data_IF_899909636910
#
_entry.id   IF_899909636910
#
_cell.length_a   1.000
_cell.length_b   1.000
_cell.length_c   1.000
_cell.angle_alpha   90.00
_cell.angle_beta   90.00
_cell.angle_gamma   90.00
#
_symmetry.space_group_name_H-M   'P 1'
#
loop_
_entity.id
_entity.type
_entity.pdbx_description
1 polymer ?
#
# COMPACT_ATOMS: atom_id res chain seq x y z
N UNK A 1 -21.27 -19.61 25.09
CA UNK A 1 -21.78 -18.88 25.11
C UNK A 1 -22.78 -18.62 26.29
N UNK A 2 -22.93 -17.11 26.82
CA UNK A 2 -23.82 -17.05 27.30
C UNK A 2 -25.24 -16.82 27.13
N UNK A 3 -26.24 -17.47 28.38
CA UNK A 3 -27.71 -17.67 28.24
C UNK A 3 -28.32 -15.98 27.60
N UNK A 4 -29.07 -16.41 27.23
CA UNK A 4 -30.12 -14.93 26.70
C UNK A 4 -30.02 -14.17 28.00
N UNK A 5 -30.35 -14.46 28.95
CA UNK A 5 -30.37 -14.06 30.17
C UNK A 5 -29.24 -13.17 31.12
N UNK A 6 -28.37 -13.71 30.65
CA UNK A 6 -26.73 -12.67 30.97
C UNK A 6 -26.94 -11.89 30.78
N UNK A 7 -27.02 -10.36 31.47
CA UNK A 7 -26.42 -9.70 31.12
C UNK A 7 -25.08 -9.23 31.00
N UNK A 8 -24.85 -8.37 30.13
CA UNK A 8 -22.76 -8.58 30.19
C UNK A 8 -22.81 -7.02 30.37
N UNK A 9 -21.50 -6.27 31.12
CA UNK A 9 -21.15 -5.12 31.35
C UNK A 9 -20.89 -4.67 30.50
N UNK A 10 -20.86 -3.30 30.07
CA UNK A 10 -20.21 -2.60 29.12
C UNK A 10 -19.04 -2.78 28.57
N UNK A 11 -18.14 -2.72 29.72
CA UNK A 11 -16.73 -3.05 29.49
C UNK A 11 -16.39 -4.42 29.21
N UNK A 12 -17.28 -5.33 29.31
CA UNK A 12 -17.00 -6.57 28.77
C UNK A 12 -17.25 -6.45 27.22
N UNK A 13 -18.01 -5.87 26.57
CA UNK A 13 -18.11 -5.82 24.96
C UNK A 13 -16.41 -5.93 24.23
N UNK A 14 -15.52 -5.17 25.01
CA UNK A 14 -14.06 -4.94 24.78
C UNK A 14 -13.39 -6.92 24.63
N UNK A 15 -13.54 -7.62 25.64
CA UNK A 15 -13.21 -8.33 25.69
C UNK A 15 -13.64 -9.74 24.77
N UNK A 16 -14.65 -9.25 24.29
CA UNK A 16 -14.56 -10.47 23.22
C UNK A 16 -14.18 -10.18 21.76
N UNK A 17 -13.18 -8.80 22.24
CA UNK A 17 -12.13 -8.48 21.46
C UNK A 17 -11.08 -8.50 21.75
N UNK A 18 -9.99 -8.82 20.85
CA UNK A 18 -8.43 -8.90 21.83
C UNK A 18 -8.25 -8.02 22.21
N UNK A 19 -7.37 -7.62 23.63
CA UNK A 19 -7.15 -6.18 24.21
C UNK A 19 -6.11 -5.69 23.41
N UNK A 20 -5.22 -6.42 22.48
CA UNK A 20 -4.51 -5.61 21.06
C UNK A 20 -4.91 -4.92 20.21
N UNK A 21 -6.08 -6.00 19.51
CA UNK A 21 -7.13 -4.98 18.81
C UNK A 21 -7.51 -4.24 19.43
N UNK A 22 -8.10 -3.61 20.37
CA UNK A 22 -8.75 -2.50 21.28
C UNK A 22 -7.86 -1.12 21.12
N UNK A 23 -6.42 -1.67 21.47
CA UNK A 23 -5.25 -0.59 21.44
C UNK A 23 -5.02 0.04 20.48
N UNK A 24 -4.68 -1.07 19.44
CA UNK A 24 -4.25 -0.50 18.41
C UNK A 24 -5.53 0.40 17.61
N UNK A 25 -6.55 0.35 17.83
CA UNK A 25 -7.50 0.86 16.67
C UNK A 25 -7.70 1.77 17.57
N UNK A 26 -7.89 1.89 18.54
CA UNK A 26 -8.39 3.34 19.67
C UNK A 26 -7.24 4.26 19.56
N UNK A 27 -6.04 4.01 19.62
CA UNK A 27 -4.64 4.75 19.99
C UNK A 27 -3.60 5.10 18.69
N UNK A 28 -3.67 4.19 18.07
CA UNK A 28 -2.56 3.67 16.80
C UNK A 28 -3.00 3.93 15.82
N UNK A 29 -4.42 3.56 15.54
CA UNK A 29 -4.43 4.21 14.20
C UNK A 29 -5.40 5.41 13.72
N UNK A 30 -5.84 6.40 14.92
CA UNK A 30 -6.36 7.64 14.36
C UNK A 30 -5.44 8.22 13.93
N UNK A 31 -3.73 8.01 14.31
CA UNK A 31 -2.42 9.14 14.54
C UNK A 31 -2.19 8.28 13.03
N UNK A 32 -2.14 6.87 12.24
CA UNK A 32 -2.06 6.73 11.19
C UNK A 32 -3.11 7.22 10.08
N UNK A 33 -4.23 7.46 10.64
CA UNK A 33 -5.56 7.97 9.62
C UNK A 33 -5.24 9.54 9.17
N UNK A 34 -5.13 10.21 10.11
CA UNK A 34 -4.58 11.00 10.27
C UNK A 34 -3.52 12.03 9.19
N UNK A 35 -2.38 11.38 9.29
CA UNK A 35 -1.43 11.55 9.23
C UNK A 35 -1.36 10.87 7.72
N UNK A 36 -2.02 9.02 7.32
CA UNK A 36 -2.02 8.91 6.23
C UNK A 36 -3.26 9.47 5.33
N UNK A 37 -4.33 10.10 5.47
CA UNK A 37 -5.49 10.68 4.97
C UNK A 37 -5.03 12.39 4.52
N UNK A 38 -4.43 13.17 5.31
CA UNK A 38 -3.61 14.36 5.10
C UNK A 38 -2.56 13.80 4.30
N UNK A 39 -1.58 12.92 4.39
CA UNK A 39 -0.43 12.55 3.32
C UNK A 39 -0.87 12.56 2.11
N UNK A 40 -1.88 11.11 1.88
CA UNK A 40 -2.17 10.91 0.68
C UNK A 40 -3.25 11.45 -0.58
N UNK A 41 -4.02 12.75 0.43
CA UNK A 41 -5.04 13.89 -0.08
C UNK A 41 -4.15 15.12 -0.40
N UNK A 42 -2.99 15.24 -0.14
CA UNK A 42 -1.85 16.25 -0.49
C UNK A 42 -1.48 15.72 -1.95
N UNK A 43 -0.88 14.21 -1.70
CA UNK A 43 -0.24 13.78 -3.01
C UNK A 43 -0.71 13.74 -4.29
N UNK A 44 -2.36 12.96 -3.96
CA UNK A 44 -3.43 13.26 -4.90
C UNK A 44 -3.56 14.71 -4.99
N UNK A 45 -3.93 15.49 -4.58
CA UNK A 45 -4.13 17.11 -5.39
C UNK A 45 -2.65 17.14 -6.51
N UNK A 46 -1.46 17.35 -5.71
CA UNK A 46 -0.58 17.16 -6.38
C UNK A 46 -0.47 16.70 -7.58
N UNK A 47 -0.53 15.74 -7.68
CA UNK A 47 -0.13 14.93 -8.48
C UNK A 47 -1.15 15.17 -9.96
N UNK A 48 -2.16 15.40 -9.44
CA UNK A 48 -3.72 15.93 -10.13
C UNK A 48 -3.19 17.34 -10.88
N UNK A 49 -2.51 18.07 -10.68
CA UNK A 49 -1.99 19.46 -10.92
C UNK A 49 -1.99 19.44 -12.25
N UNK A 50 -2.95 20.36 -13.13
CA UNK A 50 -2.67 20.34 -14.93
C UNK A 50 -1.02 19.83 -15.65
N UNK A 51 0.05 20.41 -14.78
CA UNK A 51 0.84 20.13 -15.02
C UNK A 51 1.64 18.72 -15.00
N UNK A 52 1.60 18.05 -14.21
CA UNK A 52 2.37 16.77 -14.22
C UNK A 52 0.96 15.60 -14.48
N UNK A 53 -0.56 15.79 -14.82
CA UNK A 53 -1.11 14.49 -15.23
C UNK A 53 -0.35 14.37 -16.93
N UNK A 54 -0.07 14.99 -17.56
CA UNK A 54 0.29 14.65 -18.75
C UNK A 54 1.03 13.43 -18.72
N UNK A 55 1.91 12.50 -17.86
CA UNK A 55 2.16 11.88 -17.64
C UNK A 55 1.73 10.66 -17.15
N UNK A 56 1.65 9.25 -17.65
CA UNK A 56 1.06 8.59 -17.35
C UNK A 56 1.22 7.44 -15.76
N UNK A 57 2.55 7.91 -15.88
CA UNK A 57 3.68 7.48 -14.51
C UNK A 57 2.47 8.26 -13.06
N UNK A 58 2.12 9.63 -13.06
CA UNK A 58 1.34 10.27 -12.06
C UNK A 58 0.24 10.18 -12.22
N UNK A 59 -0.47 9.98 -13.20
CA UNK A 59 -1.65 8.88 -13.13
C UNK A 59 -2.01 7.81 -12.17
N UNK A 60 -1.05 6.58 -12.49
CA UNK A 60 -0.80 5.57 -11.84
C UNK A 60 -0.40 5.84 -10.07
N UNK A 61 0.26 6.96 -10.26
CA UNK A 61 0.95 7.37 -8.69
C UNK A 61 -0.58 7.93 -7.87
N UNK A 62 -1.81 8.59 -8.73
CA UNK A 62 -2.59 9.02 -8.43
C UNK A 62 -3.79 7.99 -7.69
N UNK A 63 -3.58 7.37 -9.08
CA UNK A 63 -4.60 5.80 -8.13
C UNK A 63 -4.10 5.46 -7.84
N UNK A 64 -2.88 4.93 -7.04
CA UNK A 64 -2.56 4.69 -5.57
C UNK A 64 -2.82 5.33 -4.50
N UNK A 65 -2.31 6.79 -4.45
CA UNK A 65 -3.02 7.94 -3.44
C UNK A 65 -4.26 7.60 -2.95
N UNK A 66 -5.50 7.44 -4.12
CA UNK A 66 -6.93 7.13 -4.11
C UNK A 66 -7.26 5.93 -3.23
N UNK A 67 -6.23 4.93 -3.56
CA UNK A 67 -6.43 3.48 -2.96
C UNK A 67 -5.79 3.92 -1.89
N UNK A 68 -4.84 4.19 -1.33
CA UNK A 68 -4.97 3.96 -0.08
C UNK A 68 -5.30 5.00 0.96
N UNK A 69 -6.16 6.10 0.18
CA UNK A 69 -6.84 6.57 0.82
C UNK A 69 -8.70 6.12 1.08
N UNK A 70 -8.84 5.30 0.42
CA UNK A 70 -10.00 4.40 0.45
C UNK A 70 -10.01 2.96 1.34
N UNK A 71 -8.24 2.78 1.13
CA UNK A 71 -8.39 1.78 2.44
C UNK A 71 -8.10 2.13 3.73
N UNK A 72 -7.90 3.74 4.06
CA UNK A 72 -8.04 4.29 5.60
C UNK A 72 -9.52 4.51 6.13
N UNK A 73 -10.32 4.88 4.94
CA UNK A 73 -12.03 5.10 5.05
C UNK A 73 -12.33 3.81 5.36
N UNK A 74 -11.80 3.17 4.79
CA UNK A 74 -12.57 1.37 4.95
C UNK A 74 -12.61 0.85 6.30
N UNK A 75 -11.23 1.13 6.62
CA UNK A 75 -10.27 0.77 8.34
C UNK A 75 -11.19 1.82 9.53
N UNK A 76 -11.69 2.82 8.69
CA UNK A 76 -12.66 3.67 10.42
C UNK A 76 -13.63 3.76 11.03
N UNK A 77 -14.50 2.68 10.06
CA UNK A 77 -15.82 2.04 11.14
C UNK A 77 -14.60 1.30 12.54
N UNK A 78 -13.85 0.52 12.10
CA UNK A 78 -13.70 -0.72 13.00
C UNK A 78 -12.93 0.45 14.30
N UNK A 79 -12.28 1.34 13.82
CA UNK A 79 -11.71 1.96 15.00
C UNK A 79 -12.59 2.75 15.71
N UNK A 80 -13.49 3.31 15.10
CA UNK A 80 -14.58 4.08 15.92
C UNK A 80 -15.25 2.88 17.05
N UNK A 81 -15.77 1.68 16.39
CA UNK A 81 -16.40 1.00 17.27
C UNK A 81 -15.22 0.74 18.44
N UNK A 82 -14.13 1.10 18.70
CA UNK A 82 -13.35 0.59 19.73
C UNK A 82 -13.43 2.50 20.81
N UNK A 83 -14.59 2.87 20.18
CA UNK A 83 -14.57 4.01 21.20
C UNK A 83 -15.92 4.08 22.26
N UNK A 84 -16.04 4.05 23.60
CA UNK A 84 -17.41 4.30 24.60
C UNK A 84 -18.60 4.98 23.43
N UNK A 85 -18.61 5.86 23.04
CA UNK A 85 -19.86 6.71 22.05
C UNK A 85 -20.54 5.33 21.01
N UNK A 86 -19.60 4.60 20.41
CA UNK A 86 -20.14 4.04 19.55
C UNK A 86 -20.14 2.80 20.05
N UNK A 87 -19.06 1.87 20.82
CA UNK A 87 -19.81 0.66 21.22
C UNK A 87 -21.04 0.36 22.42
N UNK A 88 -21.27 1.79 23.10
CA UNK A 88 -22.48 1.61 24.15
C UNK A 88 -23.14 1.82 22.85
N UNK A 89 -23.70 2.78 21.79
CA UNK A 89 -24.81 2.44 20.72
C UNK A 89 -25.33 1.25 20.52
N UNK A 90 -26.47 0.65 20.63
CA UNK A 90 -27.26 -0.15 20.02
C UNK A 90 -27.28 -0.16 18.73
N UNK A 91 -27.74 1.19 17.88
CA UNK A 91 -27.61 1.40 16.37
C UNK A 91 -26.52 1.42 15.61
N UNK A 92 -25.35 1.90 16.63
CA UNK A 92 -24.11 1.54 15.95
C UNK A 92 -23.49 0.41 16.03
N UNK A 93 -23.90 -0.60 16.96
CA UNK A 93 -23.43 -1.35 17.00
C UNK A 93 -24.35 -2.80 15.88
N UNK A 94 -25.52 -2.46 15.47
CA UNK A 94 -25.80 -3.61 14.28
C UNK A 94 -25.35 -2.86 13.23
N UNK A 95 -25.44 -1.50 12.93
CA UNK A 95 -25.12 -1.47 11.93
C UNK A 95 -23.37 -1.56 11.16
N UNK A 96 -22.55 -1.64 12.39
CA UNK A 96 -21.04 -2.22 12.27
C UNK A 96 -21.00 -3.52 12.28
N UNK A 97 -21.69 -4.79 12.81
CA UNK A 97 -22.06 -5.72 12.88
C UNK A 97 -22.28 -6.24 11.42
N UNK A 98 -23.40 -5.91 10.70
CA UNK A 98 -23.91 -6.04 9.39
C UNK A 98 -23.15 -5.76 8.35
N UNK A 99 -22.19 -4.20 8.81
CA UNK A 99 -21.71 -3.95 7.29
C UNK A 99 -20.38 -4.04 7.43
N UNK A 100 -19.45 -5.08 8.81
CA UNK A 100 -18.13 -5.34 9.00
C UNK A 100 -17.07 -6.02 8.05
N UNK A 101 -18.39 -7.31 7.72
CA UNK A 101 -17.81 -7.90 6.42
C UNK A 101 -17.54 -6.97 5.08
N UNK A 102 -18.41 -6.15 4.64
CA UNK A 102 -17.85 -5.26 3.10
C UNK A 102 -17.26 -4.39 3.57
N UNK A 103 -16.70 -3.50 5.00
CA UNK A 103 -15.99 -2.69 5.25
C UNK A 103 -14.46 -3.20 5.23
N UNK A 104 -14.32 -4.03 5.69
CA UNK A 104 -12.94 -5.17 5.70
C UNK A 104 -12.65 -5.60 4.20
N UNK A 105 -13.96 -5.92 3.65
CA UNK A 105 -13.67 -6.64 2.00
C UNK A 105 -13.11 -5.36 1.17
N UNK A 106 -13.75 -4.26 1.55
CA UNK A 106 -13.36 -2.96 0.82
C UNK A 106 -11.66 -2.38 1.07
N UNK A 107 -11.26 -2.72 2.58
CA UNK A 107 -10.15 -2.21 2.95
C UNK A 107 -8.89 -3.41 2.36
N UNK A 108 -9.41 -4.77 2.14
CA UNK A 108 -8.24 -5.62 1.31
C UNK A 108 -8.39 -5.61 -0.46
N UNK A 109 -9.48 -4.80 -0.83
CA UNK A 109 -9.70 -4.59 -2.19
C UNK A 109 -8.75 -3.16 -1.97
N UNK A 110 -8.84 -2.45 -1.62
CA UNK A 110 -7.92 -1.04 -1.59
C UNK A 110 -6.62 -1.57 -1.51
N UNK A 111 -5.92 -2.00 -0.56
CA UNK A 111 -4.92 -2.95 -0.23
C UNK A 111 -4.40 -3.18 -1.47
N UNK A 112 -5.07 -4.41 -1.64
CA UNK A 112 -4.66 -4.85 -3.17
C UNK A 112 -4.37 -4.24 -4.75
N UNK A 113 -5.44 -2.83 -4.70
CA UNK A 113 -5.25 -2.44 -5.86
C UNK A 113 -3.90 -1.36 -5.44
N UNK A 114 -3.88 -0.70 -4.67
CA UNK A 114 -2.29 -0.09 -3.85
C UNK A 114 -1.51 -0.17 -4.66
N UNK A 115 -1.13 -1.82 -3.89
CA UNK A 115 -0.04 -2.97 -4.11
C UNK A 115 0.33 -2.98 -5.37
N UNK A 116 -0.84 -3.60 -6.35
CA UNK A 116 -0.36 -4.03 -7.76
C UNK A 116 -0.24 -2.68 -8.88
N UNK A 117 -0.72 -1.64 -8.08
CA UNK A 117 -0.17 -0.37 -8.94
C UNK A 117 1.02 0.07 -8.53
N UNK A 118 1.53 -0.02 -6.67
CA UNK A 118 3.04 0.23 -6.73
C UNK A 118 4.12 -1.02 -7.49
N UNK A 119 3.56 -2.24 -7.54
CA UNK A 119 4.11 -2.82 -8.28
C UNK A 119 4.32 -2.35 -9.49
N UNK A 120 3.06 -2.33 -10.25
CA UNK A 120 2.84 -1.79 -11.50
C UNK A 120 3.70 -0.20 -12.25
N UNK A 121 3.86 0.53 -11.28
CA UNK A 121 3.86 1.90 -11.07
C UNK A 121 5.81 1.70 -11.06
N UNK A 122 6.31 0.86 -10.44
CA UNK A 122 7.54 0.47 -9.85
C UNK A 122 7.76 0.32 -12.16
N UNK A 123 7.40 -0.93 -12.29
CA UNK A 123 7.75 -1.69 -13.70
C UNK A 123 7.76 -0.45 -14.83
N UNK A 124 6.38 0.20 -14.67
CA UNK A 124 6.68 1.01 -15.51
C UNK A 124 7.27 2.29 -15.62
N UNK A 125 7.93 2.87 -14.11
CA UNK A 125 9.29 3.48 -14.25
C UNK A 125 10.26 3.02 -14.51
N UNK A 126 10.57 1.79 -14.28
CA UNK A 126 12.12 1.02 -15.16
C UNK A 126 11.85 0.72 -16.57
N UNK A 127 10.89 0.61 -16.66
CA UNK A 127 10.41 0.11 -18.41
C UNK A 127 10.50 1.16 -19.25
N UNK A 128 11.25 2.59 -18.96
CA UNK A 128 12.00 3.14 -19.89
C UNK A 128 13.09 2.58 -20.73
N UNK A 129 13.12 1.64 -20.93
CA UNK A 129 13.64 0.81 -22.19
C UNK A 129 13.34 0.18 -22.85
N UNK A 130 13.21 0.17 -24.31
CA UNK A 130 12.43 0.04 -25.45
C UNK A 130 12.17 -1.41 -25.54
N UNK A 131 11.05 -1.76 -25.31
CA UNK A 131 9.93 -2.05 -26.38
C UNK A 131 8.59 -2.33 -26.21
N UNK A 132 7.54 -1.99 -26.75
CA UNK A 132 6.17 -2.39 -27.33
C UNK A 132 5.49 -3.61 -27.60
N UNK A 133 5.09 -4.56 -26.16
CA UNK A 133 4.03 -5.75 -26.96
C UNK A 133 4.57 -6.38 -26.30
N UNK A 134 5.08 -6.92 -24.60
CA UNK A 134 6.09 -7.51 -24.01
C UNK A 134 5.56 -7.66 -22.16
N UNK A 135 4.06 -7.42 -22.17
CA UNK A 135 3.92 -7.83 -20.58
C UNK A 135 3.58 -9.22 -20.07
N UNK A 136 3.78 -10.06 -20.48
CA UNK A 136 3.67 -11.48 -20.33
C UNK A 136 4.44 -12.58 -21.09
N UNK A 137 5.22 -12.22 -22.07
CA UNK A 137 6.26 -13.42 -22.31
C UNK A 137 7.58 -12.67 -22.36
N UNK A 138 7.51 -11.76 -21.92
CA UNK A 138 9.02 -11.22 -21.73
C UNK A 138 9.88 -11.65 -20.54
N UNK A 139 9.42 -11.42 -19.40
CA UNK A 139 9.94 -11.79 -18.10
C UNK A 139 10.71 -13.46 -18.55
N UNK A 140 10.81 -14.10 -19.02
CA UNK A 140 11.51 -15.57 -19.30
C UNK A 140 12.56 -15.07 -20.20
N UNK A 141 12.12 -13.87 -21.30
CA UNK A 141 13.21 -13.72 -22.63
C UNK A 141 14.45 -12.66 -22.62
N UNK A 142 14.16 -11.65 -22.08
CA UNK A 142 14.86 -10.52 -21.41
C UNK A 142 16.37 -10.82 -20.64
N UNK A 143 16.24 -11.67 -19.94
CA UNK A 143 17.68 -12.06 -19.44
C UNK A 143 18.72 -12.63 -20.36
N UNK A 144 18.45 -12.99 -21.84
CA UNK A 144 19.78 -13.40 -22.65
C UNK A 144 19.91 -12.45 -23.74
N UNK A 145 19.18 -11.05 -23.99
CA UNK A 145 19.02 -9.92 -25.06
C UNK A 145 19.92 -8.49 -24.57
N UNK A 146 20.60 -8.63 -23.61
CA UNK A 146 20.94 -7.00 -23.44
C UNK A 146 22.26 -6.96 -23.29
N UNK A 147 22.37 -6.52 -25.24
CA UNK A 147 23.70 -6.03 -25.47
C UNK A 147 23.60 -4.57 -26.34
N UNK A 148 22.41 -4.34 -27.07
CA UNK A 148 22.70 -3.47 -28.02
C UNK A 148 20.65 -2.65 -27.92
N UNK A 149 20.80 -1.57 -27.39
CA UNK A 149 21.23 -0.49 -27.69
C UNK A 149 20.85 0.92 -26.09
N UNK A 150 21.27 2.08 -25.69
CA UNK A 150 21.01 2.95 -24.90
C UNK A 150 20.55 4.30 -26.06
N UNK A 151 19.21 4.62 -25.64
CA UNK A 151 18.98 6.38 -25.71
C UNK A 151 17.94 6.13 -26.78
N UNK A 152 17.10 6.83 -26.86
CA UNK A 152 16.03 7.40 -27.32
C UNK A 152 14.71 7.13 -27.48
N UNK A 153 13.32 7.22 -26.59
CA UNK A 153 12.29 7.82 -26.50
C UNK A 153 11.50 8.06 -25.48
N UNK A 154 11.55 9.12 -25.15
CA UNK A 154 9.97 10.20 -24.78
C UNK A 154 9.02 9.80 -25.50
N UNK A 155 8.01 9.16 -25.92
CA UNK A 155 6.96 9.16 -26.51
C UNK A 155 5.78 7.90 -26.20
N UNK A 156 4.90 8.47 -25.36
CA UNK A 156 3.40 7.94 -25.14
C UNK A 156 2.94 6.38 -25.08
N UNK A 157 2.77 5.71 -23.69
CA UNK A 157 1.59 5.03 -23.25
C UNK A 157 0.57 6.16 -23.74
N UNK A 158 -0.64 5.13 -24.11
CA UNK A 158 -1.47 6.01 -24.47
C UNK A 158 -2.89 5.66 -22.99
N UNK A 159 -3.50 6.82 -22.85
CA UNK A 159 -4.51 7.08 -22.56
C UNK A 159 -4.89 5.68 -21.72
N UNK A 160 -5.86 5.82 -22.46
CA UNK A 160 -6.94 4.57 -23.07
C UNK A 160 -6.29 3.21 -22.96
N UNK A 161 -4.86 2.74 -22.79
CA UNK A 161 -4.17 1.61 -22.85
C UNK A 161 -3.97 1.70 -20.72
N UNK A 162 -3.50 3.09 -20.49
CA UNK A 162 -3.25 3.07 -18.98
C UNK A 162 -4.75 2.72 -17.87
N UNK A 163 -6.23 3.37 -18.80
CA UNK A 163 -7.28 3.11 -18.15
C UNK A 163 -7.72 1.89 -18.37
N UNK A 164 -7.49 0.53 -18.90
CA UNK A 164 -8.46 -0.45 -19.04
C UNK A 164 -7.14 -1.50 -18.44
N UNK A 165 -5.64 -0.64 -18.20
CA UNK A 165 -5.16 -1.64 -17.10
C UNK A 165 -5.77 -1.17 -15.41
N UNK A 166 -6.07 -0.02 -15.43
CA UNK A 166 -6.81 0.36 -14.01
C UNK A 166 -8.24 -0.94 -13.73
N UNK A 167 -8.69 -0.40 -15.17
CA UNK A 167 -9.55 -1.07 -14.74
C UNK A 167 -9.75 -2.94 -14.51
N UNK A 168 -8.65 -3.59 -15.32
CA UNK A 168 -8.31 -4.79 -15.29
C UNK A 168 -7.57 -4.95 -13.64
N UNK A 169 -6.82 -4.05 -13.61
CA UNK A 169 -6.19 -4.24 -11.91
C UNK A 169 -7.35 -4.19 -10.81
N UNK A 170 -8.46 -3.39 -10.89
CA UNK A 170 -9.45 -3.13 -10.14
C UNK A 170 -9.90 -4.35 -9.81
N UNK A 171 -10.82 -4.84 -11.08
CA UNK A 171 -11.45 -6.03 -11.24
C UNK A 171 -10.82 -7.59 -10.84
N UNK A 172 -8.98 -7.40 -11.19
CA UNK A 172 -8.34 -8.59 -10.27
C UNK A 172 -8.75 -8.50 -9.16
N UNK A 173 -8.42 -7.42 -8.36
CA UNK A 173 -8.00 -7.22 -6.92
C UNK A 173 -9.83 -7.28 -6.34
N UNK A 174 -10.98 -7.31 -6.96
CA UNK A 174 -12.42 -7.50 -6.30
C UNK A 174 -12.30 -8.66 -6.42
N UNK A 175 -11.53 -9.99 -7.54
CA UNK A 175 -12.53 -10.87 -7.44
C UNK A 175 -11.13 -12.01 -6.63
N UNK A 176 -10.16 -11.21 -6.18
CA UNK A 176 -9.11 -12.18 -5.06
C UNK A 176 -9.76 -11.71 -4.08
N UNK A 177 -9.88 -10.64 -3.47
CA UNK A 177 -10.75 -10.43 -2.05
C UNK A 177 -12.41 -10.77 -1.94
N UNK A 178 -13.15 -10.68 -3.02
CA UNK A 178 -14.45 -11.21 -2.57
C UNK A 178 -14.46 -12.20 -1.87
N UNK A 179 -13.70 -13.22 -2.06
CA UNK A 179 -14.00 -14.85 -1.54
C UNK A 179 -14.37 -14.55 0.23
N UNK A 180 -14.14 -13.72 0.92
CA UNK A 180 -14.42 -13.40 2.40
C UNK A 180 -15.92 -12.89 2.28
N UNK A 181 -16.33 -12.22 1.48
CA UNK A 181 -17.98 -12.03 1.68
C UNK A 181 -18.46 -13.05 1.36
N UNK A 182 -18.09 -14.21 0.24
CA UNK A 182 -18.98 -15.39 0.50
C UNK A 182 -18.65 -16.46 2.16
N UNK A 183 -17.48 -16.51 2.37
CA UNK A 183 -17.00 -17.50 3.32
C UNK A 183 -16.80 -17.56 4.92
N UNK A 184 -17.54 -16.24 4.86
CA UNK A 184 -18.02 -15.45 6.05
C UNK A 184 -18.90 -15.18 6.57
N UNK A 185 -19.85 -15.89 7.74
CA UNK A 185 -21.64 -15.08 8.01
C UNK A 185 -21.29 -14.48 9.52
N UNK A 186 -22.09 -13.52 9.74
CA UNK A 186 -22.05 -12.54 11.09
C UNK A 186 -23.50 -13.12 11.32
N UNK A 187 -23.37 -13.70 12.78
CA UNK A 187 -24.05 -14.23 13.97
C UNK A 187 -24.55 -12.91 14.58
N UNK A 188 -25.72 -12.41 14.33
CA UNK A 188 -26.12 -11.62 15.91
C UNK A 188 -27.21 -11.90 16.66
N UNK A 189 -26.61 -12.26 17.47
CA UNK A 189 -27.44 -12.40 18.62
C UNK A 189 -28.01 -11.43 19.97
N UNK A 190 -29.17 -11.59 19.89
CA UNK A 190 -30.06 -10.74 21.41
C UNK A 190 -29.17 -11.30 22.50
N UNK A 191 -29.17 -10.49 23.53
CA UNK A 191 -28.58 -11.22 24.99
C UNK A 191 -29.39 -10.15 25.98
N UNK A 192 -29.59 -10.18 27.28
CA UNK A 192 -30.33 -9.52 28.01
C UNK A 192 -31.61 -9.13 27.71
N UNK A 193 -32.76 -10.04 27.31
CA UNK A 193 -33.73 -9.73 27.09
C UNK A 193 -34.14 -9.05 25.94
N UNK A 194 -33.35 -9.32 25.25
CA UNK A 194 -33.64 -8.26 23.62
C UNK A 194 -32.81 -6.56 23.82
N UNK A 195 -32.36 -6.40 25.22
CA UNK A 195 -31.66 -5.32 25.13
C UNK A 195 -30.35 -5.29 24.81
N UNK A 196 -29.50 -5.99 24.39
CA UNK A 196 -28.32 -6.15 23.81
C UNK A 196 -27.79 -6.96 22.77
N UNK A 197 -27.30 -6.64 21.52
CA UNK A 197 -26.94 -7.12 20.32
C UNK A 197 -25.07 -7.59 20.06
N UNK A 198 -24.64 -8.80 20.47
CA UNK A 198 -23.46 -9.75 20.09
C UNK A 198 -23.12 -9.85 18.67
N UNK A 199 -22.60 -9.85 17.82
CA UNK A 199 -21.97 -10.33 16.98
C UNK A 199 -20.52 -10.86 17.12
N UNK A 200 -20.96 -12.57 16.43
CA UNK A 200 -19.64 -13.22 16.16
C UNK A 200 -19.54 -13.28 14.61
N UNK A 201 -18.50 -13.54 14.50
CA UNK A 201 -18.50 -13.37 13.11
C UNK A 201 -17.51 -14.86 12.59
N UNK A 202 -18.55 -16.03 12.12
CA UNK A 202 -17.77 -17.25 11.81
C UNK A 202 -18.35 -17.79 10.18
N UNK A 203 -16.97 -18.99 10.28
CA UNK A 203 -16.79 -19.54 9.08
C UNK A 203 -18.84 -20.10 8.72
N UNK A 204 -18.66 -19.66 7.78
CA UNK A 204 -20.04 -19.82 7.09
C UNK A 204 -20.63 -21.53 6.62
N UNK A 205 -21.69 -21.64 7.33
CA UNK A 205 -21.52 -23.37 6.67
C UNK A 205 -22.78 -23.93 5.83
N UNK A 206 -22.27 -23.65 4.25
CA UNK A 206 -23.29 -23.89 3.51
C UNK A 206 -23.59 -25.60 3.04
N UNK A 207 -24.23 -26.08 3.42
CA UNK A 207 -24.51 -27.42 3.24
C UNK A 207 -24.96 -27.93 1.50
N UNK A 208 -25.04 -26.58 0.63
CA UNK A 208 -24.72 -27.17 -0.85
C UNK A 208 -23.30 -26.49 -1.43
N UNK A 209 -22.00 -26.36 -0.49
CA UNK A 209 -20.96 -26.26 -0.90
C UNK A 209 -20.18 -27.16 -1.21
N UNK A 210 -20.61 -28.70 -0.77
CA UNK A 210 -19.98 -29.94 -1.33
C UNK A 210 -20.03 -30.31 -2.38
N UNK A 211 -21.04 -29.50 -3.46
CA UNK A 211 -21.42 -29.98 -4.73
C UNK A 211 -20.93 -29.44 -5.90
N UNK A 212 -19.96 -28.15 -5.68
CA UNK A 212 -19.09 -27.38 -6.87
C UNK A 212 -17.57 -27.40 -6.57
N UNK A 213 -16.67 -28.34 -6.99
CA UNK A 213 -15.20 -28.42 -6.82
C UNK A 213 -14.66 -27.13 -6.99
N UNK A 214 -14.63 -25.93 -7.53
CA UNK A 214 -14.12 -24.46 -8.37
C UNK A 214 -14.75 -23.24 -6.76
N UNK A 215 -16.28 -23.71 -6.44
CA UNK A 215 -16.00 -22.73 -5.67
C UNK A 215 -15.70 -22.76 -4.24
N UNK A 216 -15.99 -24.43 -3.46
CA UNK A 216 -15.05 -24.91 -2.40
C UNK A 216 -14.04 -24.28 -2.11
N UNK A 217 -12.80 -25.01 -3.69
CA UNK A 217 -11.48 -24.70 -3.04
C UNK A 217 -11.29 -22.90 -3.46
N UNK A 218 -12.15 -21.90 -3.97
CA UNK A 218 -12.14 -21.14 -3.56
C UNK A 218 -12.47 -20.31 -2.44
N UNK A 219 -13.28 -20.70 -1.87
CA UNK A 219 -13.77 -20.10 -0.23
C UNK A 219 -12.70 -21.24 0.53
N UNK A 220 -12.48 -22.12 0.48
CA UNK A 220 -11.70 -22.64 1.64
C UNK A 220 -9.96 -22.49 1.40
N UNK A 221 -9.68 -21.99 0.14
CA UNK A 221 -7.96 -21.76 -0.42
C UNK A 221 -8.02 -19.95 -0.21
N UNK A 222 -9.31 -19.21 -0.53
CA UNK A 222 -8.98 -17.78 -0.65
C UNK A 222 -8.26 -17.14 0.16
N UNK A 223 -8.32 -17.77 1.43
CA UNK A 223 -7.03 -16.26 2.33
C UNK A 223 -5.69 -16.93 2.00
N UNK A 224 -5.13 -18.27 1.25
CA UNK A 224 -4.13 -18.73 0.62
C UNK A 224 -4.00 -18.01 -0.16
N UNK A 225 -4.70 -18.05 -1.29
CA UNK A 225 -4.70 -17.33 -3.18
C UNK A 225 -4.69 -15.86 -2.74
N UNK A 226 -5.41 -14.86 -1.73
CA UNK A 226 -5.13 -13.46 -1.25
C UNK A 226 -3.82 -13.01 -0.79
N UNK A 227 -2.78 -14.20 0.01
CA UNK A 227 -1.70 -13.98 0.61
C UNK A 227 -0.47 -13.88 -0.71
N UNK A 228 -1.01 -14.63 -1.29
CA UNK A 228 0.10 -14.98 -1.93
C UNK A 228 0.00 -14.58 -3.79
N UNK A 229 -1.53 -13.60 -3.70
CA UNK A 229 -1.38 -12.39 -4.73
C UNK A 229 -1.12 -11.35 -4.50
N UNK A 230 -1.52 -10.75 -3.24
CA UNK A 230 -1.43 -9.50 -2.91
C UNK A 230 -0.20 -9.28 -1.93
N UNK A 231 1.11 -9.90 -1.20
CA UNK A 231 2.18 -9.95 -0.57
C UNK A 231 3.06 -10.46 -1.00
N UNK A 232 3.19 -12.13 -1.81
CA UNK A 232 3.93 -12.88 -2.19
C UNK A 232 4.38 -12.43 -3.53
N UNK A 233 3.63 -12.54 -4.41
CA UNK A 233 4.03 -12.59 -5.72
C UNK A 233 4.72 -10.65 -5.75
N UNK A 234 3.51 -9.55 -5.39
CA UNK A 234 4.16 -7.83 -5.13
C UNK A 234 5.75 -8.41 -4.53
N UNK A 235 6.47 -8.91 -3.26
CA UNK A 235 7.70 -8.69 -2.59
C UNK A 235 8.45 -9.55 -3.46
N UNK A 236 8.66 -10.82 -4.16
CA UNK A 236 9.19 -11.23 -5.41
C UNK A 236 9.40 -10.38 -6.91
N UNK A 237 8.00 -10.02 -6.73
CA UNK A 237 8.54 -8.83 -8.56
C UNK A 237 9.61 -8.12 -8.15
N UNK A 238 9.51 -7.18 -7.25
CA UNK A 238 10.02 -6.49 -6.66
C UNK A 238 11.48 -6.60 -6.48
N UNK A 239 11.55 -7.34 -5.81
CA UNK A 239 13.32 -8.03 -5.50
C UNK A 239 13.82 -8.17 -6.81
N UNK A 240 13.28 -9.41 -7.30
CA UNK A 240 13.91 -10.03 -8.61
C UNK A 240 14.63 -9.03 -9.65
N UNK A 241 13.15 -8.00 -9.70
CA UNK A 241 13.10 -6.88 -10.79
C UNK A 241 13.89 -5.75 -10.34
N UNK A 242 14.57 -5.52 -9.07
CA UNK A 242 15.70 -4.53 -8.47
C UNK A 242 17.23 -4.68 -8.21
N UNK A 243 17.48 -6.51 -8.60
CA UNK A 243 18.36 -6.76 -8.34
C UNK A 243 19.43 -6.69 -10.09
N UNK A 244 18.70 -7.04 -11.26
CA UNK A 244 19.29 -6.56 -12.39
C UNK A 244 19.47 -4.72 -12.72
N UNK A 245 18.87 -3.90 -12.15
CA UNK A 245 18.48 -2.52 -11.63
C UNK A 245 20.04 -2.07 -11.01
N UNK A 246 20.24 -2.88 -9.91
CA UNK A 246 21.47 -2.43 -9.18
C UNK A 246 22.79 -2.82 -9.86
N UNK A 247 22.54 -4.18 -10.02
CA UNK A 247 23.90 -5.03 -11.16
C UNK A 247 24.34 -3.98 -12.02
N UNK A 248 23.57 -3.32 -12.91
CA UNK A 248 23.44 -2.59 -14.44
C UNK A 248 24.28 -1.09 -13.74
N UNK A 249 23.83 -0.87 -12.39
CA UNK A 249 23.97 -0.08 -12.05
C UNK A 249 25.80 0.27 -11.45
N UNK A 250 25.77 -1.07 -10.65
CA UNK A 250 26.86 -1.04 -10.24
C UNK A 250 28.19 -1.76 -11.47
N UNK A 251 27.84 -2.04 -12.54
CA UNK A 251 28.72 -2.30 -13.52
C UNK A 251 29.20 -1.46 -14.44
N UNK A 252 28.17 -0.16 -14.71
CA UNK A 252 27.77 1.08 -15.12
C UNK A 252 29.13 2.13 -14.30
N UNK A 253 29.16 1.66 -13.15
CA UNK A 253 30.11 2.73 -11.99
C UNK A 253 31.45 2.43 -12.03
N UNK A 254 31.64 1.28 -12.40
CA UNK A 254 32.88 0.57 -12.66
C UNK A 254 33.58 0.91 -13.73
N UNK A 255 32.98 0.87 -14.87
CA UNK A 255 32.69 1.39 -16.34
C UNK A 255 33.46 2.84 -16.35
N UNK A 256 32.75 3.80 -15.20
CA UNK A 256 33.23 5.10 -15.54
C UNK A 256 34.27 5.47 -14.63
N UNK A 257 34.38 4.49 -12.91
CA UNK A 257 35.81 4.53 -12.08
C UNK A 257 36.96 4.52 -12.80
N UNK A 258 37.24 3.03 -14.07
CA UNK A 258 38.12 2.82 -14.62
C UNK A 258 38.20 4.06 -15.83
N UNK A 259 37.02 4.79 -16.34
CA UNK A 259 37.38 5.55 -17.37
C UNK A 259 38.03 7.05 -16.58
N UNK A 260 37.28 7.61 -15.01
CA UNK A 260 37.72 8.58 -14.32
C UNK A 260 39.73 8.25 -13.89
N UNK A 261 40.34 6.87 -14.02
CA UNK A 261 41.39 7.01 -13.79
C UNK A 261 42.46 7.09 -15.17
N UNK A 262 41.34 6.75 -16.17
CA UNK A 262 42.43 6.53 -17.57
C UNK A 262 42.18 8.33 -18.31
N UNK A 263 41.48 9.06 -17.85
CA UNK A 263 41.28 10.22 -18.18
C UNK A 263 42.17 11.24 -17.39
N UNK A 264 42.64 11.26 -16.59
CA UNK A 264 43.68 12.27 -15.80
C UNK A 264 45.02 12.63 -16.45
N UNK A 265 45.24 11.17 -18.19
CA UNK A 265 46.19 12.04 -18.40
C UNK A 265 45.99 13.01 -19.68
N UNK A 266 45.12 13.39 -19.95
CA UNK A 266 44.56 14.45 -21.32
C UNK A 266 43.94 15.62 -20.90
N UNK A 267 44.66 16.39 -21.28
CA UNK A 267 44.18 18.07 -20.72
C UNK A 267 43.32 18.97 -21.56
N UNK A 268 41.78 18.05 -21.66
CA UNK A 268 40.93 18.78 -22.63
C UNK A 268 40.18 18.85 -21.62
N UNK A 269 39.68 20.04 -21.64
CA UNK A 269 38.65 20.99 -21.49
C UNK A 269 37.58 20.50 -20.58
N UNK A 270 36.96 21.01 -19.25
CA UNK A 270 35.90 20.35 -18.27
C UNK A 270 34.48 20.06 -18.60
N UNK A 271 34.19 20.71 -19.56
CA UNK A 271 32.77 21.30 -19.09
C UNK A 271 31.04 19.99 -19.87
N UNK A 272 31.84 18.51 -20.10
CA UNK A 272 30.59 17.76 -20.72
C UNK A 272 31.31 16.40 -19.45
N UNK A 273 32.35 16.82 -18.43
CA UNK A 273 32.22 15.87 -17.25
C UNK A 273 31.28 16.53 -15.95
N UNK A 274 30.89 18.04 -15.76
CA UNK A 274 30.20 18.54 -15.19
C UNK A 274 29.13 17.84 -15.20
N UNK A 275 28.34 17.78 -16.59
CA UNK A 275 26.72 17.42 -16.77
C UNK A 275 26.25 15.87 -16.32
N UNK A 276 27.92 15.17 -17.10
CA UNK A 276 27.70 13.76 -16.87
C UNK A 276 27.65 13.42 -14.80
N UNK A 277 28.37 14.08 -14.63
CA UNK A 277 28.12 14.01 -13.06
C UNK A 277 27.02 14.29 -12.60
N UNK A 278 26.08 15.38 -12.62
CA UNK A 278 25.15 15.96 -12.63
C UNK A 278 24.00 14.56 -12.83
N UNK A 279 24.25 13.75 -13.74
CA UNK A 279 23.32 13.00 -14.43
C UNK A 279 23.20 11.99 -13.91
N UNK A 280 24.69 11.87 -13.68
CA UNK A 280 24.73 10.43 -12.23
C UNK A 280 24.15 10.28 -11.07
N UNK A 281 24.39 11.70 -10.47
CA UNK A 281 23.96 12.00 -9.23
C UNK A 281 22.40 12.01 -9.43
N UNK A 282 22.00 12.48 -10.30
CA UNK A 282 20.30 12.47 -10.29
C UNK A 282 20.32 10.74 -10.33
N UNK A 283 20.58 10.16 -11.11
CA UNK A 283 20.82 8.70 -11.40
C UNK A 283 20.40 7.76 -10.12
N UNK A 284 21.73 8.16 -9.58
CA UNK A 284 21.79 7.03 -7.99
C UNK A 284 20.74 8.18 -6.66
N UNK A 285 20.33 9.18 -7.29
CA UNK A 285 19.46 9.78 -6.46
C UNK A 285 18.05 9.19 -6.78
N UNK A 286 17.57 8.93 -8.29
CA UNK A 286 16.27 8.09 -8.28
C UNK A 286 16.30 6.32 -7.80
N UNK A 287 17.51 6.01 -7.83
CA UNK A 287 17.78 4.30 -7.48
C UNK A 287 17.56 4.43 -6.00
N UNK A 288 18.08 5.66 -4.86
CA UNK A 288 18.52 5.16 -3.72
C UNK A 288 16.89 5.17 -3.47
N UNK A 289 16.05 5.94 -3.83
CA UNK A 289 14.42 6.71 -3.69
C UNK A 289 13.93 5.27 -3.67
N UNK A 290 13.48 5.01 -5.31
CA UNK A 290 13.27 3.04 -5.65
C UNK A 290 13.52 2.42 -4.44
N UNK A 291 15.16 1.63 -4.21
CA UNK A 291 15.29 1.05 -3.30
C UNK A 291 14.98 0.93 -1.43
N UNK A 292 14.69 2.63 -0.84
CA UNK A 292 13.68 2.75 0.23
C UNK A 292 12.65 2.70 -0.20
N UNK A 293 11.66 2.97 -1.43
CA UNK A 293 10.22 2.45 -1.24
C UNK A 293 10.04 1.12 -1.07
N UNK A 294 11.15 0.54 -2.05
CA UNK A 294 10.89 -1.18 -1.85
C UNK A 294 10.88 -1.95 -0.38
N UNK A 295 12.40 -1.41 0.24
CA UNK A 295 12.56 -1.61 1.47
C UNK A 295 11.57 -1.48 2.33
N UNK A 296 10.78 -0.10 2.55
CA UNK A 296 9.46 0.42 3.30
C UNK A 296 8.91 -0.95 2.71
N UNK A 297 8.18 -0.57 1.53
CA UNK A 297 6.96 -1.93 1.07
C UNK A 297 7.10 -3.40 1.36
N UNK A 298 8.77 -4.13 1.33
CA UNK A 298 8.86 -5.44 1.90
C UNK A 298 8.85 -5.59 3.64
N UNK A 299 9.61 -4.16 4.19
CA UNK A 299 9.50 -4.30 5.61
C UNK A 299 7.83 -3.90 5.91
N UNK A 300 7.39 -3.42 5.67
CA UNK A 300 5.65 -3.31 5.84
C UNK A 300 4.98 -4.51 5.86
N UNK A 301 5.10 -5.57 4.51
CA UNK A 301 4.10 -5.95 4.30
C UNK A 301 4.56 -7.43 4.44
N UNK A 302 6.03 -8.42 4.97
CA UNK A 302 6.35 -9.04 5.15
C UNK A 302 6.16 -9.71 6.28
N UNK A 303 5.62 -9.03 7.50
CA UNK A 303 5.15 -9.42 8.65
C UNK A 303 3.81 -9.87 8.59
N UNK A 304 2.96 -9.54 7.49
CA UNK A 304 1.34 -10.19 7.41
C UNK A 304 1.37 -11.92 6.84
N UNK A 305 2.32 -12.36 6.84
CA UNK A 305 2.98 -14.00 6.56
C UNK A 305 3.12 -14.56 7.18
N UNK A 306 3.24 -14.04 8.68
CA UNK A 306 2.97 -14.70 10.08
C UNK A 306 2.03 -15.23 10.54
N UNK A 307 1.07 -14.58 10.43
CA UNK A 307 0.05 -15.12 10.96
C UNK A 307 -0.57 -16.53 9.92
N UNK A 308 -0.63 -16.48 9.15
CA UNK A 308 -0.82 -17.38 8.16
C UNK A 308 -0.20 -18.32 8.06
N UNK A 309 1.38 -18.37 8.29
CA UNK A 309 2.55 -19.54 8.28
C UNK A 309 2.43 -20.17 9.56
N UNK A 310 1.84 -19.34 10.74
CA UNK A 310 1.47 -19.94 11.84
C UNK A 310 0.35 -20.88 11.88
N UNK A 311 -0.83 -20.80 11.26
CA UNK A 311 -2.37 -21.82 10.76
C UNK A 311 -1.64 -22.50 9.93
N UNK A 312 -0.84 -22.69 8.84
CA UNK A 312 -0.49 -23.60 7.91
C UNK A 312 0.36 -24.14 8.70
N UNK A 313 1.42 -23.88 9.73
CA UNK A 313 2.38 -25.24 10.63
C UNK A 313 1.19 -25.72 11.38
N UNK A 314 0.29 -25.59 11.49
CA UNK A 314 -0.25 -26.82 12.32
C UNK A 314 -0.07 -26.53 14.27
N UNK A 315 0.55 -25.47 14.31
CA UNK A 315 0.85 -24.79 15.75
C UNK A 315 -0.36 -24.46 16.57
N UNK A 316 -0.47 -25.39 17.39
CA UNK A 316 -1.55 -25.07 18.36
C UNK A 316 -1.40 -23.41 19.85
N UNK A 317 -1.43 -23.10 18.70
CA UNK A 317 -1.49 -21.17 18.94
C UNK A 317 -2.73 -21.17 19.60
N UNK A 318 -2.61 -20.43 21.54
CA UNK A 318 -4.44 -19.62 21.69
C UNK A 318 -5.05 -18.69 20.56
N UNK A 319 -6.12 -18.85 20.83
CA UNK A 319 -6.77 -17.94 19.52
C UNK A 319 -6.22 -16.26 20.28
N UNK A 320 -5.89 -16.13 21.19
CA UNK A 320 -5.55 -15.13 21.48
C UNK A 320 -4.21 -14.29 20.85
N UNK A 321 -3.23 -15.25 21.37
CA UNK A 321 -1.78 -14.97 20.19
C UNK A 321 -1.96 -14.97 18.81
N UNK A 322 -2.55 -15.85 17.96
CA UNK A 322 -2.71 -15.81 16.59
C UNK A 322 -3.69 -14.59 16.60
N UNK A 323 -4.72 -13.83 16.84
CA UNK A 323 -5.28 -12.57 16.96
C UNK A 323 -4.35 -11.61 17.05
N UNK A 324 -3.49 -11.40 18.51
CA UNK A 324 -2.88 -10.08 18.70
C UNK A 324 -1.62 -10.09 17.50
N UNK A 325 -1.63 -11.20 16.93
CA UNK A 325 0.07 -11.50 15.96
C UNK A 325 -1.04 -11.09 14.75
N UNK A 326 -1.94 -10.84 14.43
CA UNK A 326 -2.61 -10.66 12.85
C UNK A 326 -2.91 -9.14 12.84
N UNK A 327 -3.42 -8.39 14.35
CA UNK A 327 -3.56 -7.10 14.45
C UNK A 327 -2.24 -6.45 14.03
N UNK A 328 -1.29 -6.64 14.78
CA UNK A 328 0.25 -6.01 14.82
C UNK A 328 0.40 -6.01 13.52
N UNK A 329 0.42 -7.78 12.67
CA UNK A 329 0.77 -7.20 11.06
C UNK A 329 0.23 -6.02 10.24
N UNK A 330 -1.48 -6.02 10.89
CA UNK A 330 -2.43 -5.43 10.02
C UNK A 330 -1.57 -3.95 10.53
N UNK A 331 -1.35 -3.57 11.73
CA UNK A 331 -0.84 -2.33 11.67
C UNK A 331 0.26 -1.59 10.86
N UNK A 332 1.13 -2.66 10.97
CA UNK A 332 2.42 -2.45 10.15
C UNK A 332 2.31 -2.28 8.88
N UNK A 333 0.99 -2.84 8.13
CA UNK A 333 1.16 -2.60 6.64
C UNK A 333 0.40 -1.21 6.78
N UNK A 334 -0.72 -0.94 7.57
CA UNK A 334 -1.03 0.37 7.11
C UNK A 334 -0.18 1.55 7.59
N UNK A 335 0.87 0.80 8.38
CA UNK A 335 1.84 2.11 8.47
C UNK A 335 2.49 2.21 7.38
N UNK A 336 3.04 0.98 6.78
CA UNK A 336 3.58 1.29 5.30
C UNK A 336 3.00 2.33 4.33
N UNK A 337 1.85 1.90 4.33
CA UNK A 337 1.20 3.13 3.52
C UNK A 337 0.72 4.40 3.96
N UNK A 338 1.17 4.65 5.05
CA UNK A 338 1.38 5.70 5.64
C UNK A 338 2.92 6.02 5.00
N UNK A 339 3.52 5.75 5.33
CA UNK A 339 4.83 6.32 4.81
C UNK A 339 5.14 6.57 3.59
N UNK A 340 4.09 5.71 2.53
CA UNK A 340 4.53 6.19 1.39
C UNK A 340 4.39 7.64 0.57
N UNK A 341 3.42 8.66 1.28
CA UNK A 341 3.83 10.01 1.22
C UNK A 341 4.99 10.59 1.74
N UNK A 342 5.58 9.68 2.56
CA UNK A 342 6.64 10.52 3.32
C UNK A 342 7.87 10.53 2.35
N UNK A 343 7.82 9.04 1.85
CA UNK A 343 9.22 8.67 0.78
C UNK A 343 8.41 9.60 -0.59
N UNK A 344 7.36 9.85 -0.95
CA UNK A 344 7.33 10.86 -1.78
C UNK A 344 7.91 12.13 -1.94
N UNK A 345 7.68 12.69 -0.45
CA UNK A 345 8.03 13.60 -0.33
C UNK A 345 9.75 14.18 -0.52
N UNK A 346 10.39 12.84 0.67
CA UNK A 346 11.46 12.79 0.47
C UNK A 346 12.37 12.89 -0.68
N UNK A 347 11.66 11.92 -1.25
CA UNK A 347 12.21 11.23 -2.96
C UNK A 347 12.47 12.38 -4.02
N UNK A 348 11.19 12.80 -4.24
CA UNK A 348 10.67 13.86 -5.25
C UNK A 348 10.95 15.47 -4.90
N UNK A 349 12.38 16.39 -5.99
CA UNK A 349 12.36 17.65 -5.59
C UNK A 349 11.74 18.33 -6.54
N UNK A 350 10.93 17.27 -7.31
CA UNK A 350 9.76 18.35 -8.14
C UNK A 350 8.58 18.08 -7.53
N UNK A 351 8.03 17.01 -6.61
CA UNK A 351 6.96 17.33 -5.99
C UNK A 351 7.24 18.08 -4.79
N UNK A 352 8.71 18.16 -3.60
CA UNK A 352 8.44 19.21 -3.00
C UNK A 352 8.05 20.22 -2.95
N UNK A 353 8.76 21.68 -4.61
CA UNK A 353 8.73 22.35 -4.69
C UNK A 353 7.11 22.75 -5.07
N UNK A 354 5.95 22.02 -5.81
CA UNK A 354 5.28 21.87 -5.90
C UNK A 354 4.14 21.70 -4.57
N UNK A 355 4.30 21.20 -3.79
CA UNK A 355 3.59 21.12 -2.35
C UNK A 355 4.14 22.40 -1.72
N UNK A 356 5.19 22.54 -1.75
CA UNK A 356 5.67 24.09 -1.02
C UNK A 356 4.79 25.13 -1.86
N UNK A 357 4.19 25.56 -2.57
CA UNK A 357 4.02 26.18 -3.69
C UNK A 357 2.14 26.14 -3.76
N UNK A 358 1.67 25.04 -3.20
CA UNK A 358 0.32 24.49 -3.19
C UNK A 358 0.19 24.66 -1.43
N UNK A 359 1.28 24.74 -0.58
CA UNK A 359 1.05 25.26 0.95
C UNK A 359 0.89 26.44 0.85
N UNK A 360 2.03 27.68 0.24
CA UNK A 360 2.07 28.68 0.04
C UNK A 360 0.66 29.20 -0.01
N UNK A 361 -0.12 28.83 -1.14
CA UNK A 361 -1.38 29.61 -1.58
C UNK A 361 -2.11 28.82 -1.07
N UNK A 362 -2.60 27.94 -0.19
CA UNK A 362 -3.33 27.80 1.06
C UNK A 362 -3.28 28.48 2.05
N UNK A 363 -2.07 28.88 2.47
CA UNK A 363 -1.99 29.66 3.76
C UNK A 363 -2.07 30.98 3.43
N UNK A 364 -1.20 31.33 2.22
CA UNK A 364 -2.16 33.11 2.38
C UNK A 364 -3.20 32.81 2.01
N UNK A 365 -4.37 32.18 1.29
CA UNK A 365 -5.79 32.01 1.53
C UNK A 365 -6.31 31.78 2.54
N UNK A 366 -6.00 31.32 3.84
CA UNK A 366 -6.26 30.74 5.37
C UNK A 366 -5.85 32.29 6.33
N UNK A 367 -5.00 32.67 5.70
CA UNK A 367 -4.37 34.29 6.69
C UNK A 367 -3.76 33.92 7.30
N UNK A 368 -3.10 32.77 7.90
CA UNK A 368 -1.96 32.11 8.42
C UNK A 368 -1.01 32.80 9.03
N UNK A 369 -0.40 34.09 9.30
CA UNK A 369 1.05 34.65 9.55
C UNK A 369 1.98 33.53 10.03
N UNK A 370 1.72 32.23 10.14
CA UNK A 370 3.08 31.44 10.05
C UNK A 370 3.87 31.23 9.46
N UNK A 371 4.11 32.08 8.25
CA UNK A 371 5.02 32.21 7.21
C UNK A 371 6.86 31.71 7.41
N UNK A 372 7.24 32.34 8.66
CA UNK A 372 8.68 32.21 8.76
C UNK A 372 9.24 30.70 9.76
N UNK A 373 8.60 30.42 10.46
CA UNK A 373 8.93 29.59 11.84
C UNK A 373 8.90 28.17 11.26
N UNK A 374 7.34 27.72 10.37
CA UNK A 374 7.46 26.38 9.88
C UNK A 374 8.15 26.30 8.53
N UNK A 375 8.09 27.32 7.62
CA UNK A 375 9.31 27.27 6.38
C UNK A 375 10.84 27.06 6.79
N UNK A 376 11.16 27.87 8.04
CA UNK A 376 12.35 27.62 8.19
C UNK A 376 12.56 26.38 9.09
N UNK A 377 11.81 25.47 9.58
CA UNK A 377 11.87 23.85 10.33
C UNK A 377 12.01 23.03 8.75
N UNK A 378 10.91 23.56 8.16
CA UNK A 378 10.89 22.32 6.74
C UNK A 378 12.47 22.73 5.98
N UNK A 379 12.93 24.38 5.82
CA UNK A 379 14.03 24.49 4.81
C UNK A 379 15.37 23.69 5.45
N UNK A 380 15.13 23.89 7.21
CA UNK A 380 16.71 23.52 7.90
C UNK A 380 16.94 21.69 7.71
N UNK A 381 15.47 21.13 7.95
CA UNK A 381 15.32 19.47 7.64
C UNK A 381 15.96 19.23 5.94
N UNK A 382 15.84 20.33 5.28
CA UNK A 382 16.16 20.25 3.71
C UNK A 382 17.77 20.54 3.21
N UNK A 383 18.52 20.78 4.03
CA UNK A 383 20.10 21.27 3.43
C UNK A 383 20.45 19.44 3.57
#
# INVERSE_FOLDING_TARGET
MPENDVCIHPDDYLILRSTTEVVIQRYVFPIQFFLGFIGNAVNLIVLLSRGMRSEVTNILLSVMAFADLGFLCAMLPGSLASFPFAYQSSCFRWYFYKTKLYFHTMANLFSAVSTWYAVFASQVSQLNYSTKLQLILVVSIERFAGIRSPMGARHCWNLSSAIAVIIIIFFLSLLVTSWRIFAYDVLIHEVCNGTQIIGQTGMAQYSWLDRTNCISIYLNYGQLIQLVSIVIIPIFAVAVLNVPLICFMRNRNAINNTRKKRGASTNRRPRSNSDFCIMQRQERKVTATVLAIVTCFTLTHAPSLIPVLMLTCGVKISDTNYSMTAHIANSIVVTGKVLNFLLFCTSSAHFRRKLLAICETIFYKVGINASQILLKILLHEMK
#
